data_IF_185146955637
#
_entry.id   IF_185146955637
#
_cell.length_a   1.000
_cell.length_b   1.000
_cell.length_c   1.000
_cell.angle_alpha   90.00
_cell.angle_beta   90.00
_cell.angle_gamma   90.00
#
_symmetry.space_group_name_H-M   'P 1'
#
loop_
_entity.id
_entity.type
_entity.pdbx_description
1 polymer ?
#
# COMPACT_ATOMS: atom_id res chain seq x y z
N UNK A 1 26.66 2.44 2.55
CA UNK A 1 26.73 3.71 2.57
C UNK A 1 26.21 4.66 3.79
N UNK A 2 26.95 5.54 4.11
CA UNK A 2 26.69 5.99 5.05
C UNK A 2 26.09 6.68 6.05
N UNK A 3 25.10 7.48 4.86
CA UNK A 3 23.51 7.90 4.75
C UNK A 3 22.38 7.16 5.06
N UNK A 4 22.77 5.54 5.38
CA UNK A 4 21.76 4.43 5.74
C UNK A 4 22.02 4.71 7.47
N UNK A 5 22.62 5.19 7.89
CA UNK A 5 22.97 5.41 9.82
C UNK A 5 22.41 6.56 10.10
N UNK A 6 22.31 7.18 8.93
CA UNK A 6 22.14 9.03 9.50
C UNK A 6 20.59 9.04 10.15
N UNK A 7 19.97 9.98 10.70
CA UNK A 7 19.25 10.58 11.13
C UNK A 7 18.36 11.62 9.66
N UNK A 8 17.18 12.06 9.87
CA UNK A 8 16.65 12.16 8.60
C UNK A 8 17.20 14.10 7.96
N UNK A 9 17.03 14.45 9.71
CA UNK A 9 18.13 15.62 9.64
C UNK A 9 19.58 15.60 9.39
N UNK A 10 20.35 14.46 9.41
CA UNK A 10 21.74 14.51 8.85
C UNK A 10 21.70 13.97 7.46
N UNK A 11 20.64 13.37 6.91
CA UNK A 11 20.83 13.15 5.20
C UNK A 11 20.19 14.82 4.99
N UNK A 12 19.27 15.61 5.25
CA UNK A 12 19.17 16.81 5.10
C UNK A 12 20.39 17.89 5.01
N UNK A 13 20.64 17.74 6.65
CA UNK A 13 21.87 18.39 6.20
C UNK A 13 23.44 18.68 5.04
N UNK A 14 23.18 17.15 5.02
CA UNK A 14 24.35 17.02 4.14
C UNK A 14 24.07 17.14 2.59
N UNK A 15 22.71 17.01 2.24
CA UNK A 15 22.12 17.18 1.00
C UNK A 15 22.17 18.57 0.74
N UNK A 16 21.84 19.84 1.54
CA UNK A 16 21.98 21.08 1.67
C UNK A 16 23.19 21.47 1.60
N UNK A 17 24.67 20.73 1.81
CA UNK A 17 25.99 21.42 1.95
C UNK A 17 26.37 20.78 0.27
N UNK A 18 25.75 20.13 -0.29
CA UNK A 18 25.97 19.90 -1.79
C UNK A 18 25.52 20.85 -2.68
N UNK A 19 26.30 20.45 -4.10
CA UNK A 19 26.16 21.06 -5.26
C UNK A 19 25.01 20.34 -5.85
N UNK A 20 24.79 21.21 -6.93
CA UNK A 20 23.37 20.88 -7.56
C UNK A 20 23.56 19.58 -8.78
N UNK A 21 25.10 19.23 -8.68
CA UNK A 21 25.78 18.04 -9.44
C UNK A 21 26.15 16.97 -8.41
N UNK A 22 26.46 17.61 -7.57
CA UNK A 22 26.79 16.47 -6.00
C UNK A 22 25.53 15.64 -5.65
N UNK A 23 24.17 16.36 -5.38
CA UNK A 23 22.84 16.45 -5.44
C UNK A 23 22.16 15.13 -6.75
N UNK A 24 22.59 15.50 -7.30
CA UNK A 24 22.14 14.80 -8.86
C UNK A 24 22.74 13.09 -8.49
N UNK A 25 23.73 12.96 -8.12
CA UNK A 25 24.80 12.03 -8.47
C UNK A 25 24.31 11.07 -7.15
N UNK A 26 24.62 12.04 -6.20
CA UNK A 26 23.25 11.07 -4.64
C UNK A 26 22.60 10.41 -4.59
N UNK A 27 21.48 10.94 -5.50
CA UNK A 27 20.10 10.94 -6.05
C UNK A 27 19.93 9.17 -6.82
N UNK A 28 21.00 9.76 -8.28
CA UNK A 28 21.48 7.74 -8.52
C UNK A 28 21.94 6.86 -7.54
N UNK A 29 23.12 7.40 -7.02
CA UNK A 29 23.44 6.63 -5.98
C UNK A 29 22.53 5.57 -5.28
N UNK A 30 21.72 6.23 -4.49
CA UNK A 30 20.33 5.80 -3.50
C UNK A 30 19.51 5.02 -4.57
N UNK A 31 19.15 5.37 -5.54
CA UNK A 31 18.11 4.69 -6.74
C UNK A 31 18.70 3.08 -6.87
N UNK A 32 20.08 3.45 -7.82
CA UNK A 32 20.47 2.41 -8.09
C UNK A 32 20.78 1.08 -6.81
N UNK A 33 20.82 1.81 -5.00
CA UNK A 33 20.93 0.53 -4.04
C UNK A 33 19.47 0.27 -3.95
N UNK A 34 18.81 0.90 -4.10
CA UNK A 34 16.92 0.95 -3.92
C UNK A 34 17.24 -0.44 -4.66
N UNK A 35 17.54 -0.20 -6.32
CA UNK A 35 17.37 -1.57 -7.38
C UNK A 35 18.19 -2.88 -6.86
N UNK A 36 19.26 -3.07 -6.10
CA UNK A 36 19.97 -3.94 -5.38
C UNK A 36 19.33 -4.01 -4.43
N UNK A 37 18.87 -3.66 -3.56
CA UNK A 37 18.02 -4.37 -2.43
C UNK A 37 16.57 -4.58 -2.56
N UNK A 38 15.48 -4.29 -3.81
CA UNK A 38 14.89 -5.30 -4.28
C UNK A 38 15.22 -6.54 -4.85
N UNK A 39 16.23 -6.82 -5.19
CA UNK A 39 16.64 -7.67 -6.02
C UNK A 39 17.37 -9.29 -5.21
N UNK A 40 18.02 -8.38 -4.05
CA UNK A 40 18.19 -8.85 -3.14
C UNK A 40 17.24 -9.60 -1.53
N UNK A 41 15.84 -8.61 -1.85
CA UNK A 41 15.03 -8.94 -1.17
C UNK A 41 15.52 -8.33 0.09
N UNK A 42 16.37 -7.18 0.32
CA UNK A 42 16.80 -7.14 1.74
C UNK A 42 15.84 -5.41 2.26
N UNK A 43 14.35 -5.74 2.71
CA UNK A 43 13.69 -5.39 3.25
C UNK A 43 14.14 -3.79 4.05
N UNK A 44 14.53 -4.35 5.12
CA UNK A 44 15.39 -3.27 6.11
C UNK A 44 16.36 -2.02 5.45
N UNK A 45 16.57 -2.30 4.33
CA UNK A 45 17.93 -1.46 3.50
C UNK A 45 16.70 -0.86 2.64
N UNK A 46 15.56 -1.62 2.26
CA UNK A 46 14.88 -1.02 1.17
C UNK A 46 14.25 0.56 1.93
N UNK A 47 13.08 0.02 3.50
CA UNK A 47 12.88 1.22 4.19
C UNK A 47 14.00 2.22 4.57
N UNK A 48 14.77 1.80 4.96
CA UNK A 48 16.39 3.09 5.00
C UNK A 48 16.55 4.09 3.73
N UNK A 49 16.61 3.40 2.71
CA UNK A 49 16.79 4.14 1.41
C UNK A 49 15.34 4.89 0.52
N UNK A 50 14.20 4.22 1.14
CA UNK A 50 13.26 5.15 0.89
C UNK A 50 13.06 6.26 1.86
N UNK A 51 13.55 6.17 3.13
CA UNK A 51 13.30 7.60 3.69
C UNK A 51 14.60 8.15 3.90
N UNK A 52 15.64 7.90 3.06
CA UNK A 52 16.94 9.00 3.01
C UNK A 52 16.06 9.39 1.22
N UNK A 53 15.42 8.61 0.52
CA UNK A 53 15.40 9.25 -0.94
C UNK A 53 13.98 10.15 -0.65
N UNK A 54 12.80 10.22 0.10
CA UNK A 54 11.95 11.13 0.78
C UNK A 54 12.19 12.44 1.28
N UNK A 55 13.91 12.31 2.14
CA UNK A 55 14.23 13.15 2.73
C UNK A 55 15.04 14.05 1.56
N UNK A 56 15.54 13.43 0.34
CA UNK A 56 16.20 14.06 -0.73
C UNK A 56 14.88 14.62 -1.60
N UNK A 57 13.66 14.02 -1.78
CA UNK A 57 13.15 14.81 -2.34
C UNK A 57 12.19 16.38 -2.13
N UNK A 58 12.39 16.45 -0.94
CA UNK A 58 11.96 17.54 0.00
C UNK A 58 13.38 18.63 -0.02
N UNK A 59 14.35 18.33 -0.22
CA UNK A 59 15.12 19.11 0.05
C UNK A 59 15.83 19.55 -1.52
N UNK A 60 15.62 18.44 -2.48
CA UNK A 60 16.48 18.69 -3.60
C UNK A 60 15.23 19.85 -3.99
N UNK A 61 15.65 20.59 -5.28
CA UNK A 61 14.41 21.29 -6.09
C UNK A 61 14.11 19.99 -7.49
N UNK A 62 12.61 20.08 -7.47
CA UNK A 62 11.71 18.58 -8.00
C UNK A 62 12.72 19.13 -9.58
N UNK A 63 13.09 20.00 -10.23
CA UNK A 63 13.44 19.96 -11.75
C UNK A 63 14.74 19.43 -11.82
N UNK A 64 15.72 19.26 -10.35
CA UNK A 64 16.74 18.86 -10.17
C UNK A 64 17.20 17.53 -10.72
N UNK A 65 15.80 16.59 -9.88
CA UNK A 65 16.05 15.04 -9.87
C UNK A 65 15.08 14.43 -10.92
N UNK A 66 14.24 15.51 -11.50
CA UNK A 66 13.26 14.71 -12.38
C UNK A 66 13.79 14.01 -13.49
N UNK A 67 14.92 14.38 -13.67
CA UNK A 67 15.53 13.62 -15.04
C UNK A 67 16.02 12.09 -14.34
N UNK A 68 15.95 11.38 -13.11
CA UNK A 68 16.17 10.09 -12.74
C UNK A 68 14.34 9.47 -12.14
N UNK A 69 13.63 9.93 -12.25
CA UNK A 69 11.76 9.78 -11.84
C UNK A 69 11.19 8.49 -12.67
N UNK A 70 11.98 8.41 -13.86
CA UNK A 70 11.86 7.14 -15.09
C UNK A 70 12.39 5.78 -14.03
N UNK A 71 13.55 6.38 -13.42
CA UNK A 71 14.82 5.25 -13.51
C UNK A 71 14.66 4.86 -11.70
N UNK A 72 13.46 5.62 -10.62
CA UNK A 72 12.98 5.51 -9.30
C UNK A 72 12.07 4.26 -8.91
N UNK A 73 13.08 3.08 -8.54
CA UNK A 73 12.46 1.66 -8.36
C UNK A 73 11.42 2.11 -6.84
N UNK A 74 11.15 2.90 -6.76
CA UNK A 74 10.68 3.25 -5.47
C UNK A 74 9.26 4.02 -5.36
N UNK A 75 9.55 4.95 -6.95
CA UNK A 75 8.06 5.91 -6.73
C UNK A 75 7.05 4.74 -7.37
N UNK A 76 5.74 4.94 -7.48
CA UNK A 76 4.65 4.22 -7.91
C UNK A 76 4.77 2.81 -7.85
N UNK A 77 5.39 2.45 -6.66
CA UNK A 77 6.16 1.15 -6.61
C UNK A 77 5.03 0.10 -6.04
N UNK A 78 4.67 -0.77 -6.51
CA UNK A 78 4.58 -2.20 -5.93
C UNK A 78 5.11 -3.14 -5.85
N UNK A 79 5.71 -3.47 -4.81
CA UNK A 79 7.13 -4.03 -4.61
C UNK A 79 6.41 -5.78 -3.57
N UNK A 80 6.59 -6.75 -3.70
CA UNK A 80 6.94 -7.47 -2.83
C UNK A 80 8.07 -8.22 -2.70
N UNK A 81 8.01 -8.72 -1.09
CA UNK A 81 9.70 -9.11 -0.35
C UNK A 81 9.26 -10.49 -0.05
N UNK A 82 9.97 -11.48 -0.53
CA UNK A 82 9.99 -12.56 0.51
C UNK A 82 11.12 -12.91 1.46
N UNK A 83 11.10 -12.75 2.50
CA UNK A 83 12.48 -12.87 3.74
C UNK A 83 11.93 -14.15 4.69
N UNK A 84 12.75 -15.11 4.29
CA UNK A 84 12.61 -16.27 5.53
C UNK A 84 11.33 -16.99 5.90
N UNK A 85 10.74 -17.24 4.01
CA UNK A 85 9.39 -17.65 4.56
C UNK A 85 8.09 -16.38 4.87
N UNK A 86 8.24 -15.69 4.81
CA UNK A 86 7.34 -14.43 4.89
C UNK A 86 7.50 -13.58 3.54
N UNK A 87 6.08 -13.33 3.51
CA UNK A 87 6.01 -11.99 2.35
C UNK A 87 5.84 -10.64 2.81
N UNK A 88 6.34 -9.55 2.44
CA UNK A 88 6.00 -8.51 3.06
C UNK A 88 5.26 -7.42 1.50
N UNK A 89 4.36 -6.79 1.45
CA UNK A 89 3.91 -5.66 0.45
C UNK A 89 4.29 -4.62 1.03
N UNK A 90 4.92 -4.02 0.00
CA UNK A 90 5.23 -2.32 0.42
C UNK A 90 4.92 -1.47 -0.99
N UNK A 91 3.90 -0.37 -0.79
CA UNK A 91 3.98 -0.09 -1.89
C UNK A 91 4.48 1.92 -1.81
N UNK A 92 4.37 2.34 -2.79
CA UNK A 92 4.42 4.11 -2.78
C UNK A 92 3.46 4.39 -4.04
N UNK A 93 3.22 6.21 -3.49
CA UNK A 93 2.30 6.36 -4.29
C UNK A 93 3.52 8.14 -5.19
N UNK A 94 2.25 7.92 -6.32
CA UNK A 94 3.21 9.03 -7.23
C UNK A 94 3.55 10.25 -6.73
N UNK A 95 3.33 10.65 -5.70
CA UNK A 95 4.03 11.73 -5.15
C UNK A 95 5.70 11.57 -4.72
N UNK A 96 5.49 10.50 -4.06
CA UNK A 96 6.76 10.22 -3.05
C UNK A 96 7.24 9.07 -3.32
N UNK A 97 8.38 8.69 -3.22
CA UNK A 97 9.26 7.77 -2.93
C UNK A 97 9.14 6.64 -1.42
N UNK A 98 8.45 7.58 -0.91
CA UNK A 98 8.09 6.67 0.23
C UNK A 98 7.09 5.36 0.38
N UNK A 99 7.70 4.10 0.84
CA UNK A 99 7.46 3.17 1.02
C UNK A 99 6.50 2.88 2.10
N UNK A 100 5.04 2.95 2.06
CA UNK A 100 3.80 1.90 2.97
C UNK A 100 4.21 0.06 3.27
N UNK A 101 4.24 -0.28 4.28
CA UNK A 101 4.45 -1.73 4.89
C UNK A 101 2.86 -2.01 5.28
N UNK A 102 2.20 -2.61 4.00
CA UNK A 102 0.84 -3.41 4.68
C UNK A 102 1.32 -4.48 5.73
N UNK A 103 2.08 -5.07 6.13
CA UNK A 103 2.46 -5.97 6.77
C UNK A 103 3.01 -5.47 8.80
N UNK A 104 3.54 -3.88 8.38
CA UNK A 104 4.41 -3.91 9.51
C UNK A 104 3.09 -2.76 10.12
N UNK A 105 2.54 -2.00 9.59
CA UNK A 105 1.24 -1.12 9.37
C UNK A 105 0.09 -0.97 8.59
N UNK A 106 -0.70 -2.11 8.85
CA UNK A 106 -1.75 -2.09 7.50
C UNK A 106 -2.71 -0.98 7.96
N UNK A 107 -3.26 -0.55 8.84
CA UNK A 107 -4.26 0.81 9.27
C UNK A 107 -3.75 2.08 8.12
N UNK A 108 -1.94 2.39 8.14
CA UNK A 108 -1.61 3.63 7.34
C UNK A 108 -1.39 3.31 5.81
N UNK A 109 -1.13 1.85 5.62
CA UNK A 109 -1.14 1.78 4.17
C UNK A 109 -2.40 1.69 3.98
N UNK A 110 -3.36 1.14 4.39
CA UNK A 110 -4.63 0.76 3.60
C UNK A 110 -5.03 2.53 3.49
N UNK A 111 -5.36 2.96 5.13
CA UNK A 111 -5.50 5.05 4.51
C UNK A 111 -5.13 5.59 3.55
N UNK A 112 -3.86 5.51 3.61
CA UNK A 112 -2.78 6.33 2.36
C UNK A 112 -3.42 5.52 0.70
N UNK A 113 -3.37 4.65 0.86
CA UNK A 113 -4.30 3.43 -0.51
C UNK A 113 -5.74 4.21 -1.05
N UNK A 114 -6.67 3.98 0.38
CA UNK A 114 -7.32 5.22 -0.02
C UNK A 114 -7.58 6.40 -0.34
N UNK A 115 -6.71 6.90 -0.12
CA UNK A 115 -6.52 8.70 -0.16
C UNK A 115 -6.12 8.92 -1.53
N UNK A 116 -5.13 7.89 -1.98
CA UNK A 116 -4.83 8.57 -3.42
C UNK A 116 -5.75 8.26 -4.40
N UNK A 117 -7.22 7.86 -4.14
CA UNK A 117 -8.01 7.70 -4.98
C UNK A 117 -7.78 6.16 -5.99
N UNK A 118 -6.80 5.62 -5.94
CA UNK A 118 -6.31 4.43 -6.43
C UNK A 118 -6.91 3.27 -6.00
N UNK A 119 -7.94 2.73 -6.91
CA UNK A 119 -9.25 2.28 -6.68
C UNK A 119 -8.56 0.37 -7.19
N UNK A 120 -7.33 0.42 -7.85
CA UNK A 120 -6.63 -0.67 -8.06
C UNK A 120 -5.74 -1.32 -6.88
N UNK A 121 -4.88 -0.37 -6.17
CA UNK A 121 -4.42 -0.47 -5.68
C UNK A 121 -5.04 -0.63 -4.29
N UNK A 122 -6.11 -0.45 -4.11
CA UNK A 122 -7.06 -0.69 -3.12
C UNK A 122 -7.69 -2.10 -3.08
N UNK A 123 -8.12 -2.23 -4.50
CA UNK A 123 -8.30 -3.81 -4.72
C UNK A 123 -7.08 -4.61 -4.42
N UNK A 124 -5.95 -4.27 -4.63
CA UNK A 124 -4.57 -5.33 -4.87
C UNK A 124 -4.17 -5.27 -3.01
N UNK A 125 -4.52 -4.41 -2.19
CA UNK A 125 -4.46 -4.17 -0.75
C UNK A 125 -5.10 -4.97 -0.55
N UNK A 126 -6.35 -5.05 -0.61
CA UNK A 126 -7.52 -5.95 0.09
C UNK A 126 -7.28 -7.27 0.05
N UNK A 127 -6.94 -7.45 -1.37
CA UNK A 127 -6.58 -9.21 -1.71
C UNK A 127 -5.73 -9.29 -1.14
N UNK A 128 -4.63 -8.91 -1.06
CA UNK A 128 -3.35 -9.56 0.08
C UNK A 128 -3.85 -9.36 1.21
N UNK A 129 -4.64 -8.50 2.21
CA UNK A 129 -5.37 -8.67 3.12
C UNK A 129 -6.42 -9.79 3.71
N UNK A 130 -7.18 -10.19 2.69
CA UNK A 130 -8.14 -11.34 2.65
C UNK A 130 -7.02 -12.69 3.05
N UNK A 131 -7.46 -13.11 4.27
CA UNK A 131 -6.88 -14.65 4.28
C UNK A 131 -7.10 -15.76 3.73
N UNK A 132 -6.47 -16.73 3.33
CA UNK A 132 -6.94 -18.08 2.36
C UNK A 132 -8.43 -18.64 2.87
N UNK A 133 -8.61 -18.22 4.37
CA UNK A 133 -9.34 -18.57 5.23
C UNK A 133 -11.07 -17.46 5.81
N UNK A 134 -11.80 -17.13 5.60
CA UNK A 134 -12.81 -16.19 5.86
C UNK A 134 -13.07 -16.31 7.03
N UNK A 135 -13.11 -17.25 7.81
CA UNK A 135 -13.00 -17.57 9.25
C UNK A 135 -11.58 -16.72 10.23
N UNK A 136 -10.92 -16.84 9.32
CA UNK A 136 -9.52 -16.10 9.66
C UNK A 136 -9.45 -14.76 9.84
N UNK A 137 -10.51 -14.12 8.86
CA UNK A 137 -10.43 -12.70 8.43
C UNK A 137 -11.25 -12.00 9.62
N UNK A 138 -10.73 -11.04 9.51
CA UNK A 138 -11.06 -9.67 10.85
C UNK A 138 -11.82 -8.99 9.91
N UNK A 139 -13.44 -9.16 9.58
CA UNK A 139 -14.20 -8.66 9.23
C UNK A 139 -14.51 -7.58 9.64
N UNK A 140 -14.70 -7.21 11.10
CA UNK A 140 -14.89 -6.33 12.22
C UNK A 140 -13.91 -4.74 11.61
N UNK A 141 -12.42 -5.61 12.07
CA UNK A 141 -11.10 -4.73 11.93
C UNK A 141 -11.82 -4.01 10.56
N UNK A 142 -12.19 -4.79 9.21
CA UNK A 142 -11.86 -4.26 7.91
C UNK A 142 -13.00 -3.36 7.89
N UNK A 143 -13.91 -3.25 8.11
CA UNK A 143 -15.52 -2.93 8.02
C UNK A 143 -15.24 -1.61 8.62
N UNK A 144 -14.94 -1.71 9.81
CA UNK A 144 -14.06 -0.37 10.54
C UNK A 144 -13.79 0.57 9.88
N UNK A 145 -12.11 0.06 9.68
CA UNK A 145 -11.48 0.86 8.90
C UNK A 145 -11.82 1.67 7.26
N UNK A 146 -12.81 0.75 6.93
CA UNK A 146 -13.85 1.57 5.36
C UNK A 146 -14.38 2.21 5.87
N UNK A 147 -14.93 2.00 6.60
CA UNK A 147 -16.15 3.01 6.95
C UNK A 147 -15.16 4.42 6.89
N UNK A 148 -14.33 4.26 8.23
CA UNK A 148 -13.55 5.52 8.56
C UNK A 148 -13.09 5.98 7.59
N UNK A 149 -12.13 5.41 6.40
CA UNK A 149 -11.75 5.89 5.21
C UNK A 149 -12.83 6.40 4.05
N UNK A 150 -13.89 6.29 3.74
CA UNK A 150 -15.00 6.35 3.40
C UNK A 150 -15.30 7.98 3.88
N UNK A 151 -15.34 8.51 4.91
CA UNK A 151 -15.21 9.95 5.33
C UNK A 151 -14.63 10.84 4.69
N UNK A 152 -13.40 10.61 4.23
CA UNK A 152 -11.85 11.16 3.74
C UNK A 152 -12.98 11.99 3.01
N UNK A 153 -12.72 13.36 2.95
CA UNK A 153 -13.83 14.35 2.06
C UNK A 153 -13.30 14.91 0.33
N UNK A 154 -12.10 14.08 -0.11
CA UNK A 154 -11.35 14.14 -0.99
C UNK A 154 -11.13 12.96 -1.88
N UNK A 155 -12.38 11.84 -1.41
CA UNK A 155 -12.34 10.87 -2.50
C UNK A 155 -12.59 10.74 -3.90
N UNK A 156 -12.53 10.72 -5.32
CA UNK A 156 -13.28 10.75 -6.31
C UNK A 156 -14.62 9.75 -6.08
N UNK A 157 -15.56 10.01 -7.06
CA UNK A 157 -16.57 9.75 -7.14
C UNK A 157 -16.46 7.84 -7.15
N UNK A 158 -15.72 7.49 -8.54
CA UNK A 158 -14.94 5.62 -8.30
C UNK A 158 -14.78 5.30 -6.91
N UNK A 159 -13.41 6.03 -6.33
CA UNK A 159 -13.32 5.11 -5.03
C UNK A 159 -14.68 5.52 -3.63
N UNK A 160 -15.13 6.15 -4.16
CA UNK A 160 -16.55 6.08 -2.82
C UNK A 160 -17.61 5.58 -3.18
N UNK A 161 -18.03 4.87 -4.42
CA UNK A 161 -18.41 3.89 -4.57
C UNK A 161 -18.16 2.45 -4.85
N UNK A 162 -17.03 2.19 -4.93
CA UNK A 162 -15.82 1.26 -4.44
C UNK A 162 -15.87 0.75 -3.01
N UNK A 163 -15.11 1.64 -2.22
CA UNK A 163 -15.61 1.76 -0.92
C UNK A 163 -16.95 1.57 -0.03
N UNK A 164 -18.17 2.43 -1.04
CA UNK A 164 -19.74 2.03 -0.44
C UNK A 164 -20.31 0.19 -1.06
N UNK A 165 -19.62 -0.45 -1.53
CA UNK A 165 -19.62 -1.54 -2.06
C UNK A 165 -19.30 -2.53 -0.87
N UNK A 166 -17.97 -2.23 -0.78
CA UNK A 166 -16.79 -2.82 0.04
C UNK A 166 -17.68 -3.06 1.68
N UNK A 167 -17.84 -1.61 2.15
CA UNK A 167 -18.52 -1.21 3.54
C UNK A 167 -20.07 -2.54 3.72
N UNK A 168 -20.76 -2.22 2.76
CA UNK A 168 -21.92 -3.32 2.61
C UNK A 168 -21.69 -4.63 2.59
N UNK A 169 -20.38 -5.15 1.48
CA UNK A 169 -20.29 -6.38 1.74
C UNK A 169 -19.75 -6.85 2.68
N UNK A 170 -18.88 -6.23 3.61
CA UNK A 170 -18.16 -6.57 5.19
C UNK A 170 -18.85 -6.56 6.36
N UNK A 171 -19.72 -5.75 6.01
CA UNK A 171 -20.95 -5.44 6.93
C UNK A 171 -22.11 -6.53 6.78
N UNK A 172 -22.30 -7.41 6.02
CA UNK A 172 -23.41 -8.10 5.73
C UNK A 172 -22.72 -9.24 6.45
N UNK A 173 -20.99 -9.66 6.16
CA UNK A 173 -20.13 -10.92 6.08
C UNK A 173 -20.15 -10.59 7.60
N UNK A 174 -19.62 -9.62 8.84
CA UNK A 174 -20.23 -9.34 10.04
C UNK A 174 -21.17 -10.03 10.26
N UNK A 175 -22.43 -9.44 10.00
CA UNK A 175 -23.93 -10.16 10.23
C UNK A 175 -24.27 -11.65 10.05
N UNK A 176 -23.38 -11.71 9.21
CA UNK A 176 -23.60 -13.46 9.02
C UNK A 176 -22.34 -14.27 9.30
N UNK A 177 -21.89 -13.88 10.31
CA UNK A 177 -20.52 -14.59 10.69
C UNK A 177 -21.22 -15.61 11.88
N UNK A 178 -22.44 -16.20 11.96
CA UNK A 178 -22.89 -16.86 12.88
C UNK A 178 -24.69 -17.40 12.39
N UNK A 179 -24.54 -17.26 11.32
CA UNK A 179 -25.87 -17.75 10.68
C UNK A 179 -25.88 -17.87 8.84
N UNK A 180 -25.93 -19.25 8.63
CA UNK A 180 -26.04 -19.98 7.70
C UNK A 180 -27.10 -19.39 6.32
N UNK A 181 -28.40 -19.50 7.46
CA UNK A 181 -29.64 -18.92 6.05
C UNK A 181 -29.55 -17.33 5.73
N UNK A 182 -28.76 -16.48 6.30
CA UNK A 182 -28.89 -15.43 5.18
C UNK A 182 -27.68 -15.28 4.21
N UNK A 183 -26.88 -16.19 3.47
CA UNK A 183 -25.86 -16.51 2.89
C UNK A 183 -26.88 -17.59 1.88
N UNK A 184 -27.77 -17.69 2.31
CA UNK A 184 -28.90 -18.84 0.80
C UNK A 184 -29.48 -17.46 0.49
N UNK A 185 -30.27 -16.77 1.31
CA UNK A 185 -30.95 -15.60 1.37
C UNK A 185 -29.93 -14.51 -0.33
N UNK A 186 -28.79 -14.36 0.19
CA UNK A 186 -27.75 -13.29 -0.72
C UNK A 186 -27.59 -13.69 -1.60
N UNK A 187 -27.47 -15.33 -1.70
CA UNK A 187 -27.09 -15.51 -3.04
C UNK A 187 -28.14 -15.98 -4.46
N UNK A 188 -29.56 -15.48 -4.02
CA UNK A 188 -30.32 -15.30 -4.57
C UNK A 188 -31.16 -13.47 -5.03
N UNK A 189 -30.12 -12.88 -5.00
CA UNK A 189 -30.48 -11.21 -5.34
C UNK A 189 -29.85 -11.29 -7.23
N UNK A 190 -30.45 -10.35 -7.70
CA UNK A 190 -29.95 -10.50 -9.36
C UNK A 190 -28.58 -9.43 -9.55
N UNK A 191 -28.58 -8.62 -8.33
CA UNK A 191 -27.59 -7.31 -8.16
C UNK A 191 -26.06 -7.75 -7.58
N UNK A 192 -25.93 -9.52 -7.30
CA UNK A 192 -24.87 -9.62 -6.46
C UNK A 192 -23.87 -9.89 -7.83
N UNK A 193 -22.31 -8.88 -7.19
CA UNK A 193 -21.29 -8.95 -8.02
C UNK A 193 -20.78 -10.38 -8.43
N UNK A 194 -20.24 -11.30 -9.42
CA UNK A 194 -19.80 -12.18 -9.70
C UNK A 194 -18.66 -13.00 -8.77
N UNK A 195 -17.92 -11.71 -7.92
CA UNK A 195 -17.29 -12.25 -7.21
C UNK A 195 -17.56 -12.77 -5.76
N UNK A 196 -18.54 -11.96 -5.32
CA UNK A 196 -19.02 -12.02 -4.45
C UNK A 196 -19.80 -13.28 -4.25
N UNK A 197 -20.19 -14.05 -5.51
CA UNK A 197 -21.04 -15.46 -5.39
C UNK A 197 -20.14 -16.18 -5.52
N UNK A 198 -18.75 -15.97 -5.76
CA UNK A 198 -17.77 -17.13 -5.97
C UNK A 198 -17.06 -17.17 -4.37
N UNK A 199 -17.11 -15.90 -3.83
CA UNK A 199 -16.82 -16.38 -2.09
C UNK A 199 -17.62 -16.62 -1.29
N UNK A 200 -19.12 -16.81 -2.08
CA UNK A 200 -20.20 -17.29 -1.40
C UNK A 200 -19.99 -18.86 -1.37
N UNK A 201 -19.89 -19.21 -2.89
CA UNK A 201 -19.57 -20.67 -3.27
C UNK A 201 -18.75 -21.24 -2.56
N UNK A 202 -16.96 -20.69 -2.72
CA UNK A 202 -16.41 -21.12 -1.65
C UNK A 202 -16.97 -21.45 0.05
N UNK A 203 -17.66 -20.38 0.62
CA UNK A 203 -17.65 -20.83 2.31
C UNK A 203 -19.09 -21.94 2.37
N UNK A 204 -20.00 -22.19 1.17
CA UNK A 204 -20.94 -23.39 1.32
C UNK A 204 -20.03 -24.68 0.73
N UNK A 205 -18.89 -25.02 0.36
CA UNK A 205 -18.51 -26.02 0.24
C UNK A 205 -17.53 -26.88 0.52
N UNK A 206 -17.03 -25.80 1.50
CA UNK A 206 -16.13 -26.66 2.83
C UNK A 206 -16.80 -26.75 3.89
#
# INVERSE_FOLDING_TARGET
MKLLSWTSVQVQEHCESLDNKEKQELYRQVLKKAKDAIESNDISQLKKLSEVTVVMEEVCEKELIKSCDDENPLREANIVVENKGLTNYLFSLGGSSKLYDLRENKEEALYQAIKSNDVELVKHLLTILLPEKINKMDLDYLHEKLSKAYEEPNLSEDMKIYLENKIRLYGFLCGCKNNIGAIELFANRPEADYEIDRLLLFVIMD
#
